data_IF_159718989310
#
_entry.id   IF_159718989310
#
_cell.length_a   1.000
_cell.length_b   1.000
_cell.length_c   1.000
_cell.angle_alpha   90.00
_cell.angle_beta   90.00
_cell.angle_gamma   90.00
#
_symmetry.space_group_name_H-M   'P 1'
#
loop_
_entity.id
_entity.type
_entity.pdbx_description
1 polymer ?
#
# COMPACT_ATOMS: atom_id res chain seq x y z
N UNK A 1 16.53 -16.09 8.10
CA UNK A 1 15.43 -15.91 8.58
C UNK A 1 15.35 -14.61 9.23
N UNK A 2 14.42 -13.73 8.98
CA UNK A 2 14.21 -12.22 9.27
C UNK A 2 13.95 -12.25 10.77
N UNK A 3 14.67 -11.67 11.82
CA UNK A 3 14.56 -11.33 12.93
C UNK A 3 13.22 -10.68 13.37
N UNK A 4 11.80 -10.88 13.83
CA UNK A 4 10.82 -10.41 13.97
C UNK A 4 10.90 -8.89 14.37
N UNK A 5 10.53 -7.96 14.07
CA UNK A 5 9.62 -6.77 14.67
C UNK A 5 9.84 -6.54 15.97
N UNK A 6 10.16 -5.89 16.43
CA UNK A 6 9.18 -6.07 18.16
C UNK A 6 7.98 -5.38 18.22
N UNK A 7 7.06 -5.93 19.21
CA UNK A 7 5.59 -5.75 19.58
C UNK A 7 5.03 -3.99 18.88
N UNK A 8 4.84 -4.91 17.69
CA UNK A 8 4.15 -3.69 17.08
C UNK A 8 2.60 -3.40 17.00
N UNK A 9 2.20 -2.69 18.12
CA UNK A 9 1.00 -2.30 17.59
C UNK A 9 0.32 -0.90 16.68
N UNK A 10 -0.63 -1.51 16.20
CA UNK A 10 -1.12 -0.13 15.22
C UNK A 10 -2.07 0.62 16.18
N UNK A 11 -2.45 1.75 15.43
CA UNK A 11 -3.30 2.17 16.20
C UNK A 11 -4.51 1.80 14.89
N UNK A 12 -5.41 1.55 15.41
CA UNK A 12 -6.69 0.93 14.70
C UNK A 12 -7.50 -0.17 16.03
N UNK A 13 -8.79 -0.47 15.91
CA UNK A 13 -9.74 -1.15 17.20
C UNK A 13 -8.95 -2.58 17.12
N UNK A 14 -8.37 -3.25 18.61
CA UNK A 14 -7.63 -4.22 18.93
C UNK A 14 -8.29 -5.84 18.02
N UNK A 15 -9.73 -5.60 17.93
CA UNK A 15 -10.71 -6.58 17.32
C UNK A 15 -9.69 -6.68 16.01
N UNK A 16 -9.84 -5.82 15.41
CA UNK A 16 -9.87 -5.85 13.85
C UNK A 16 -8.22 -6.08 13.38
N UNK A 17 -7.14 -6.24 14.38
CA UNK A 17 -5.44 -6.35 14.06
C UNK A 17 -5.30 -7.75 13.51
N UNK A 18 -6.05 -8.74 14.19
CA UNK A 18 -5.96 -10.51 14.14
C UNK A 18 -5.91 -10.20 12.26
N UNK A 19 -7.11 -9.75 11.99
CA UNK A 19 -8.11 -9.93 10.42
C UNK A 19 -6.86 -9.85 9.50
N UNK A 20 -6.01 -9.00 10.12
CA UNK A 20 -5.54 -7.49 8.54
C UNK A 20 -3.79 -8.19 8.95
N UNK A 21 -3.09 -8.30 10.37
CA UNK A 21 -1.78 -8.72 10.69
C UNK A 21 -0.93 -9.28 9.98
N UNK A 22 -1.29 -10.85 9.20
CA UNK A 22 -0.38 -11.62 8.87
C UNK A 22 -0.27 -11.30 7.19
N UNK A 23 -1.51 -10.92 6.88
CA UNK A 23 -1.63 -9.75 5.31
C UNK A 23 -0.25 -8.80 5.66
N UNK A 24 -0.48 -7.76 6.38
CA UNK A 24 0.71 -6.44 6.85
C UNK A 24 1.84 -7.02 7.04
N UNK A 25 2.46 -8.17 7.80
CA UNK A 25 3.66 -8.19 8.09
C UNK A 25 4.02 -9.38 6.95
N UNK A 26 3.55 -10.24 6.48
CA UNK A 26 3.93 -10.37 4.67
C UNK A 26 4.53 -9.68 3.68
N UNK A 27 3.43 -8.95 3.42
CA UNK A 27 3.56 -7.65 2.88
C UNK A 27 4.96 -6.30 3.14
N UNK A 28 5.12 -6.34 4.21
CA UNK A 28 6.17 -5.41 4.73
C UNK A 28 7.37 -6.45 4.72
N UNK A 29 7.45 -8.04 5.30
CA UNK A 29 8.71 -8.75 5.28
C UNK A 29 9.11 -8.75 3.26
N UNK A 30 8.18 -8.79 2.75
CA UNK A 30 9.05 -8.92 1.37
C UNK A 30 9.47 -7.53 1.03
N UNK A 31 9.19 -5.90 1.58
CA UNK A 31 9.56 -5.08 1.16
C UNK A 31 10.94 -4.32 2.36
N UNK A 32 11.03 -5.29 3.22
CA UNK A 32 12.40 -4.82 4.25
C UNK A 32 13.46 -5.49 3.53
N UNK A 33 14.50 -4.14 3.29
CA UNK A 33 15.50 -4.27 3.00
C UNK A 33 15.54 -4.24 1.08
N UNK A 34 14.13 -3.69 0.65
CA UNK A 34 14.38 -3.48 -0.99
C UNK A 34 13.86 -2.01 -1.39
N UNK A 35 13.77 -1.26 0.17
CA UNK A 35 13.18 -0.16 0.20
C UNK A 35 14.44 0.73 1.26
N UNK A 36 13.87 1.75 0.85
CA UNK A 36 14.96 2.61 1.79
C UNK A 36 14.43 3.21 2.86
N UNK A 37 13.23 2.56 3.05
CA UNK A 37 12.17 2.99 4.34
C UNK A 37 12.43 1.78 5.37
N UNK A 38 12.29 1.78 6.58
CA UNK A 38 12.47 1.28 7.92
C UNK A 38 11.15 0.04 8.17
N UNK A 39 11.70 -0.81 8.48
CA UNK A 39 10.39 -2.16 8.67
C UNK A 39 9.26 -1.16 9.90
N UNK A 40 9.67 -0.55 10.55
CA UNK A 40 8.65 0.36 11.35
C UNK A 40 7.44 1.36 10.83
N UNK A 41 8.55 1.59 9.37
CA UNK A 41 7.62 3.15 8.71
C UNK A 41 6.80 2.55 7.62
N UNK A 42 7.08 1.28 7.19
CA UNK A 42 6.31 0.29 6.42
C UNK A 42 5.26 -0.57 7.05
N UNK A 43 5.31 -0.82 8.14
CA UNK A 43 4.53 -1.71 9.19
C UNK A 43 3.06 -0.16 9.86
N UNK A 44 3.79 1.05 10.21
CA UNK A 44 2.81 2.18 10.27
C UNK A 44 1.95 2.13 9.21
N UNK A 45 2.18 2.88 8.03
CA UNK A 45 1.83 2.95 6.71
C UNK A 45 0.76 1.68 6.07
N UNK A 46 1.45 0.68 6.25
CA UNK A 46 0.42 0.14 5.89
C UNK A 46 -0.46 -1.25 6.38
N UNK A 47 -0.20 -0.99 7.93
CA UNK A 47 -1.20 -1.00 9.14
C UNK A 47 -2.59 -0.14 8.51
N UNK A 48 -2.47 1.01 8.97
CA UNK A 48 -3.48 1.86 8.48
C UNK A 48 -3.92 1.97 7.28
N UNK A 49 -3.46 1.36 6.33
CA UNK A 49 -3.81 1.38 4.41
C UNK A 49 -4.21 0.18 4.51
N UNK A 50 -4.26 -0.93 5.00
CA UNK A 50 -5.06 -2.12 4.95
C UNK A 50 -6.22 -2.27 5.87
N UNK A 51 -6.08 -1.61 6.96
CA UNK A 51 -7.56 -1.62 7.92
C UNK A 51 -8.16 -1.18 6.85
N UNK A 52 -7.94 0.64 6.71
CA UNK A 52 -8.96 1.71 5.83
C UNK A 52 -9.57 0.93 4.66
N UNK A 53 -8.31 -0.06 3.63
CA UNK A 53 -9.00 -1.17 2.70
C UNK A 53 -10.27 -1.85 2.78
N UNK A 54 -9.84 -2.72 4.03
CA UNK A 54 -10.52 -3.68 4.48
C UNK A 54 -12.03 -3.58 5.02
N UNK A 55 -11.49 -2.23 5.58
CA UNK A 55 -13.29 -1.98 6.74
C UNK A 55 -14.23 -0.67 6.02
N UNK A 56 -13.32 -0.04 5.06
CA UNK A 56 -14.31 1.05 4.91
C UNK A 56 -14.16 1.15 3.23
N UNK A 57 -13.28 1.02 2.64
CA UNK A 57 -13.67 0.17 1.05
C UNK A 57 -14.13 -0.89 0.67
N UNK A 58 -14.13 -2.05 2.16
CA UNK A 58 -14.76 -3.23 1.34
C UNK A 58 -14.13 -3.95 0.79
N UNK A 59 -12.63 -3.74 0.41
CA UNK A 59 -11.51 -4.66 -0.71
C UNK A 59 -11.23 -5.78 -0.06
N UNK A 60 -11.04 -7.27 -0.75
CA UNK A 60 -10.44 -7.92 -0.39
C UNK A 60 -9.21 -7.98 -0.10
N UNK A 61 -8.46 -8.89 0.89
CA UNK A 61 -7.02 -8.58 1.10
C UNK A 61 -5.95 -9.28 0.49
N UNK A 62 -5.99 -8.90 -0.94
CA UNK A 62 -5.34 -9.01 -2.14
C UNK A 62 -4.29 -7.85 -2.48
N UNK A 63 -2.94 -8.89 -2.38
CA UNK A 63 -2.13 -7.99 -2.77
C UNK A 63 -1.99 -7.04 -4.03
N UNK A 64 -2.23 -7.42 -5.62
CA UNK A 64 -3.12 -7.04 -6.61
C UNK A 64 -4.09 -5.93 -6.63
N UNK A 65 -5.05 -6.00 -5.46
CA UNK A 65 -6.15 -4.96 -5.19
C UNK A 65 -5.38 -4.03 -4.58
N UNK A 66 -5.12 -4.26 -3.09
CA UNK A 66 -5.11 -3.35 -2.34
C UNK A 66 -3.25 -2.32 -2.82
N UNK A 67 -2.80 -2.93 -3.69
CA UNK A 67 -0.90 -2.27 -3.80
C UNK A 67 -1.32 -1.55 -5.07
N UNK A 68 -2.28 -1.60 -5.43
CA UNK A 68 -2.72 -1.09 -7.02
C UNK A 68 -2.48 0.67 -6.73
N UNK A 69 -1.98 1.09 -8.02
CA UNK A 69 -1.54 2.50 -7.39
C UNK A 69 -3.17 3.42 -7.62
N UNK A 70 -3.78 3.30 -8.13
CA UNK A 70 -5.51 3.99 -8.01
C UNK A 70 -5.73 3.74 -6.22
N UNK A 71 -6.20 2.90 -5.97
CA UNK A 71 -6.06 2.23 -4.61
C UNK A 71 -5.87 3.20 -3.43
N UNK A 72 -4.16 3.27 -3.82
CA UNK A 72 -3.37 3.83 -2.82
C UNK A 72 -3.22 5.54 -2.94
N UNK A 73 -4.25 5.98 -4.27
CA UNK A 73 -4.22 6.90 -5.16
C UNK A 73 -5.50 7.54 -3.65
N UNK A 74 -6.75 6.82 -3.97
CA UNK A 74 -8.12 6.92 -3.19
C UNK A 74 -7.89 7.00 -1.36
N UNK A 75 -6.88 5.94 -1.26
CA UNK A 75 -6.74 5.99 0.31
C UNK A 75 -5.72 6.95 1.12
N UNK A 76 -4.85 7.83 0.28
CA UNK A 76 -4.38 9.31 0.10
C UNK A 76 -5.21 10.48 -0.09
N UNK A 77 -6.37 10.46 -0.69
CA UNK A 77 -6.90 11.39 -1.12
C UNK A 77 -7.98 11.52 -0.12
N UNK A 78 -8.50 10.35 0.43
CA UNK A 78 -10.23 10.07 1.62
C UNK A 78 -9.71 9.87 2.67
N UNK A 79 -8.89 8.39 2.87
CA UNK A 79 -8.44 7.47 3.69
C UNK A 79 -7.52 8.62 5.22
N UNK A 80 -7.16 9.51 4.21
CA UNK A 80 -5.86 10.13 5.28
C UNK A 80 -6.09 11.48 5.47
N UNK A 81 -7.50 12.25 5.34
CA UNK A 81 -8.08 13.33 5.60
C UNK A 81 -8.02 13.69 6.98
N UNK A 82 -7.83 13.33 7.83
CA UNK A 82 -7.05 13.75 9.03
C UNK A 82 -5.26 13.76 9.12
N UNK A 83 -4.76 13.84 8.27
CA UNK A 83 -3.44 14.23 7.93
C UNK A 83 -2.87 15.62 7.06
N UNK A 84 -1.87 16.19 7.75
CA UNK A 84 -1.14 17.29 7.01
C UNK A 84 -0.87 16.39 5.78
N UNK A 85 -1.28 17.42 4.53
CA UNK A 85 -0.67 17.46 3.51
C UNK A 85 0.86 17.02 2.82
N UNK A 86 1.49 17.35 3.70
CA UNK A 86 3.33 16.54 4.10
C UNK A 86 2.93 15.25 4.09
N UNK A 87 2.51 15.10 5.40
CA UNK A 87 2.18 13.43 5.74
C UNK A 87 1.25 12.76 4.99
N UNK A 88 0.80 13.39 4.34
CA UNK A 88 -0.51 12.46 2.69
C UNK A 88 0.98 12.04 2.23
N UNK A 89 2.02 13.18 1.35
CA UNK A 89 2.05 12.92 0.73
C UNK A 89 3.49 11.79 0.86
N UNK A 90 3.94 11.73 2.31
CA UNK A 90 5.22 10.83 2.54
C UNK A 90 4.29 9.55 3.04
N UNK A 91 3.06 9.14 3.40
CA UNK A 91 2.33 8.21 3.12
C UNK A 91 1.98 7.13 1.70
N UNK A 92 2.03 8.26 0.94
CA UNK A 92 1.73 7.43 -0.41
C UNK A 92 2.94 7.60 -1.15
N UNK A 93 4.36 7.93 -1.10
CA UNK A 93 5.42 7.76 -1.41
C UNK A 93 6.03 6.63 -0.86
N UNK A 94 5.58 5.94 0.37
CA UNK A 94 5.61 4.78 0.88
C UNK A 94 4.55 3.29 0.41
N UNK A 95 3.43 3.71 0.10
CA UNK A 95 3.34 2.75 -0.26
C UNK A 95 2.92 2.44 -1.98
N UNK A 96 3.18 3.48 -2.63
CA UNK A 96 3.81 2.84 -3.87
C UNK A 96 5.22 2.66 -4.08
N UNK A 97 5.99 2.88 -3.23
CA UNK A 97 7.55 2.20 -3.55
C UNK A 97 7.26 0.32 -2.94
N UNK A 98 6.35 0.41 -1.70
CA UNK A 98 5.96 -1.50 -1.54
C UNK A 98 4.60 -1.56 -2.66
N UNK A 99 4.29 -0.93 -3.90
CA UNK A 99 3.66 -1.20 -4.74
C UNK A 99 4.56 -2.02 -5.88
N UNK A 100 5.49 -1.18 -6.02
CA UNK A 100 6.49 -1.28 -6.58
C UNK A 100 7.38 -2.63 -6.45
N UNK A 101 7.40 -3.60 -5.40
CA UNK A 101 8.06 -4.46 -4.83
C UNK A 101 7.23 -5.62 -5.05
N UNK A 102 6.03 -5.33 -4.55
CA UNK A 102 5.09 -6.21 -4.52
C UNK A 102 4.34 -7.04 -5.71
N UNK A 103 3.70 -6.05 -6.51
CA UNK A 103 3.47 -6.30 -7.55
C UNK A 103 4.45 -6.48 -9.01
N UNK A 104 3.91 -7.62 -9.84
CA UNK A 104 4.76 -7.50 -11.06
C UNK A 104 4.74 -6.11 -12.35
N UNK A 105 5.51 -6.12 -12.93
CA UNK A 105 5.52 -4.80 -13.77
C UNK A 105 4.40 -4.58 -14.70
N UNK A 106 3.39 -5.58 -15.38
CA UNK A 106 2.43 -5.87 -15.87
C UNK A 106 1.20 -5.28 -14.80
N UNK A 107 0.83 -5.58 -13.57
CA UNK A 107 0.24 -4.55 -12.54
C UNK A 107 0.76 -3.51 -11.71
N UNK A 108 1.91 -2.81 -12.18
CA UNK A 108 2.29 -1.52 -12.12
C UNK A 108 1.37 -0.67 -12.69
N UNK A 109 0.26 -0.32 -13.08
CA UNK A 109 -0.26 0.59 -13.92
C UNK A 109 -0.10 1.94 -13.61
N UNK A 110 1.52 2.65 -14.53
CA UNK A 110 1.77 4.17 -14.41
C UNK A 110 0.71 4.71 -15.26
N UNK A 111 -0.03 6.20 -14.77
CA UNK A 111 -1.09 7.18 -15.27
C UNK A 111 -0.20 7.70 -16.89
N UNK A 112 1.16 7.33 -16.73
CA UNK A 112 1.79 7.70 -18.19
C UNK A 112 2.06 6.85 -18.89
N UNK A 113 2.10 5.21 -18.56
CA UNK A 113 2.06 4.12 -19.46
C UNK A 113 0.44 4.45 -20.01
N UNK A 114 -0.35 4.17 -19.18
CA UNK A 114 -1.66 4.64 -19.70
C UNK A 114 -1.51 5.42 -21.04
N UNK A 115 -1.50 6.93 -20.58
CA UNK A 115 -1.74 8.03 -21.37
C UNK A 115 -0.38 7.57 -22.89
N UNK A 116 0.35 7.13 -22.25
CA UNK A 116 1.55 6.57 -23.78
C UNK A 116 1.14 5.57 -25.13
N UNK A 117 0.23 4.86 -24.19
CA UNK A 117 -0.37 3.87 -24.95
C UNK A 117 -1.76 4.40 -25.38
N UNK A 118 -2.75 5.26 -24.84
CA UNK A 118 -3.47 6.40 -25.73
C UNK A 118 -2.61 6.80 -26.58
N UNK A 119 -1.73 7.53 -26.24
CA UNK A 119 -1.04 8.30 -27.56
C UNK A 119 -0.34 7.44 -28.45
N UNK A 120 0.02 6.27 -28.42
CA UNK A 120 0.30 5.68 -29.69
C UNK A 120 -0.48 4.55 -29.74
N UNK A 121 -1.32 4.71 -29.38
CA UNK A 121 -2.86 3.98 -30.16
C UNK A 121 -3.17 2.70 -30.20
N UNK A 122 -2.30 2.09 -28.97
CA UNK A 122 -2.42 0.89 -28.53
C UNK A 122 -3.57 0.57 -27.14
N UNK A 123 -4.10 -0.20 -27.19
CA UNK A 123 -5.03 -0.55 -25.95
C UNK A 123 -4.76 -0.76 -24.75
N UNK A 124 -5.17 0.61 -24.03
CA UNK A 124 -4.90 0.54 -22.05
C UNK A 124 -5.83 -0.44 -21.63
N UNK A 125 -5.06 -2.23 -20.91
CA UNK A 125 -5.97 -2.54 -20.50
C UNK A 125 -6.62 -1.47 -19.38
N UNK A 126 -8.48 -1.79 -19.42
CA UNK A 126 -9.18 -1.29 -18.68
C UNK A 126 -9.67 -2.87 -17.53
#
# INVERSE_FOLDING_TARGET
MAKGAPSFVPVLPPEHWPAIEPFVRAAVADCAGKTAYRVRQLLTATSSFVHWCWQSAGLPLERGVLFHRDVIAEYTAVGCDHLKPAARGNVRSRLLRMSEVLLPPEKRVSRLASIFLEMVGLPSAR
#
